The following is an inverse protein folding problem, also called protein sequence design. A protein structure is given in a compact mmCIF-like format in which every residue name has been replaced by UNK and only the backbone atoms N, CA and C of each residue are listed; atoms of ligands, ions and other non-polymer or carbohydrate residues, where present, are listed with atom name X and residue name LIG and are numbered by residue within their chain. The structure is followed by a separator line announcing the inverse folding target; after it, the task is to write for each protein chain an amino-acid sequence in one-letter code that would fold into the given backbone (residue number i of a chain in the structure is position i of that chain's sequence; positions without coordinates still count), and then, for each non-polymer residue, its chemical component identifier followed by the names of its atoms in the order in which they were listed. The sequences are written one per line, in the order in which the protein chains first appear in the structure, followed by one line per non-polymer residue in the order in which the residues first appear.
data_IF_396195424389
#
_entry.id   IF_396195424389
#
_cell.length_a   1.000
_cell.length_b   1.000
_cell.length_c   1.000
_cell.angle_alpha   90.00
_cell.angle_beta   90.00
_cell.angle_gamma   90.00
#
_symmetry.space_group_name_H-M   'P 1'
#
loop_
_entity.id
_entity.type
_entity.pdbx_description
1 polymer ?
#
# COMPACT_ATOMS: atom_id res chain seq x y z
N UNK A 1 -11.39 20.04 -3.64
CA UNK A 1 -10.11 20.61 -2.88
C UNK A 1 -8.73 19.98 -3.73
N UNK A 2 -7.60 20.64 -3.67
CA UNK A 2 -6.87 20.38 -4.24
C UNK A 2 -5.47 21.01 -2.79
N UNK A 3 -4.06 19.62 -2.94
CA UNK A 3 -3.29 20.06 -1.56
C UNK A 3 -2.10 19.95 -2.35
N UNK A 4 -1.18 20.70 -1.76
CA UNK A 4 -0.22 20.66 -2.31
C UNK A 4 0.85 19.24 -1.49
N UNK A 5 1.73 18.63 -1.69
CA UNK A 5 2.58 17.40 -1.08
C UNK A 5 2.47 17.84 0.46
N UNK A 6 3.50 19.59 0.54
CA UNK A 6 3.55 20.14 1.68
C UNK A 6 2.27 19.77 2.79
N UNK A 7 1.27 19.64 2.64
CA UNK A 7 -0.20 19.72 3.37
C UNK A 7 -0.77 18.47 3.55
N UNK A 8 0.00 17.50 3.00
CA UNK A 8 -0.10 16.58 2.77
C UNK A 8 0.20 15.56 4.34
N UNK A 9 -0.72 14.80 5.18
CA UNK A 9 -0.31 14.08 6.17
C UNK A 9 0.48 12.82 6.16
N UNK A 10 1.56 12.67 7.04
CA UNK A 10 2.84 11.87 6.93
C UNK A 10 2.36 10.89 8.02
N UNK A 11 2.83 9.35 7.87
CA UNK A 11 2.97 8.65 9.44
C UNK A 11 3.56 7.60 8.82
N UNK A 12 4.39 6.99 10.08
CA UNK A 12 5.35 5.86 9.91
C UNK A 12 4.52 4.91 10.57
N UNK A 13 4.73 3.84 10.28
CA UNK A 13 3.90 2.11 10.77
C UNK A 13 4.66 1.05 10.79
N UNK A 14 5.14 1.20 11.92
CA UNK A 14 6.31 -0.12 12.42
C UNK A 14 5.42 -1.49 12.36
N UNK A 15 6.04 -2.54 11.62
CA UNK A 15 5.96 -3.93 11.73
C UNK A 15 4.48 -4.58 10.99
N UNK A 16 4.15 -3.24 10.13
CA UNK A 16 2.86 -3.28 9.51
C UNK A 16 2.00 -5.22 9.54
N UNK A 17 0.82 -5.11 9.90
CA UNK A 17 0.21 -6.93 9.94
C UNK A 17 1.66 -8.01 10.09
N UNK A 18 2.16 -8.30 10.77
CA UNK A 18 3.53 -8.77 11.29
C UNK A 18 4.82 -8.70 10.61
N UNK A 19 4.98 -7.86 9.62
CA UNK A 19 5.69 -7.44 8.61
C UNK A 19 7.26 -6.91 9.31
N UNK A 20 7.97 -6.33 8.28
CA UNK A 20 9.36 -6.53 9.15
C UNK A 20 9.99 -4.74 8.54
N UNK A 21 10.17 -4.36 9.69
CA UNK A 21 10.52 -2.72 9.77
C UNK A 21 9.61 -2.17 9.40
N UNK A 22 9.90 -0.92 9.06
CA UNK A 22 8.26 0.10 8.44
C UNK A 22 7.51 0.59 7.12
N UNK A 23 6.62 0.80 7.09
CA UNK A 23 5.79 1.53 6.10
C UNK A 23 6.15 3.22 6.34
N UNK A 24 6.33 3.74 5.84
CA UNK A 24 6.30 5.69 5.57
C UNK A 24 5.09 6.06 4.77
N UNK A 25 4.06 6.53 4.89
CA UNK A 25 2.64 6.96 4.72
C UNK A 25 3.26 8.21 4.51
N UNK A 26 2.23 8.69 3.29
CA UNK A 26 1.68 9.87 2.50
C UNK A 26 0.25 9.58 2.28
N UNK A 27 -0.21 10.45 3.34
CA UNK A 27 -1.99 10.19 2.87
C UNK A 27 -2.83 11.44 2.10
N UNK A 28 -2.17 11.39 0.95
CA UNK A 28 -2.61 12.42 -0.10
C UNK A 28 -4.43 12.77 0.54
N UNK A 29 -5.11 12.18 0.96
CA UNK A 29 -6.32 12.69 1.00
C UNK A 29 -6.50 11.79 2.17
N UNK A 30 -7.21 12.22 3.50
CA UNK A 30 -7.48 11.91 4.91
C UNK A 30 -8.78 11.43 4.89
N UNK A 31 -8.94 10.54 5.51
CA UNK A 31 -9.88 9.60 5.63
C UNK A 31 -11.85 10.23 6.01
N UNK A 32 -11.31 11.11 5.99
CA UNK A 32 -12.61 12.15 6.89
C UNK A 32 -12.53 12.87 5.69
N UNK A 33 -12.03 13.34 4.99
CA UNK A 33 -12.04 14.21 3.78
C UNK A 33 -12.99 13.42 2.34
N UNK A 34 -13.20 12.20 2.42
CA UNK A 34 -13.85 11.41 1.25
C UNK A 34 -15.63 11.21 1.65
N UNK A 35 -16.01 11.71 0.70
CA UNK A 35 -17.46 11.80 0.38
C UNK A 35 -17.76 10.41 0.19
N UNK A 36 -17.00 9.88 -0.40
CA UNK A 36 -17.29 8.19 -1.24
C UNK A 36 -16.75 7.18 0.03
N UNK A 37 -17.24 5.81 -0.25
CA UNK A 37 -16.67 4.80 0.72
C UNK A 37 -15.37 4.25 0.14
N UNK A 38 -14.00 5.10 0.64
CA UNK A 38 -12.80 5.07 0.65
C UNK A 38 -12.44 5.49 1.74
N UNK A 39 -11.73 4.36 2.27
CA UNK A 39 -11.00 4.93 4.11
C UNK A 39 -9.58 4.99 3.92
N UNK A 40 -8.58 4.62 2.69
CA UNK A 40 -6.95 4.85 2.19
C UNK A 40 -6.97 5.33 1.19
N UNK A 41 -5.98 5.84 0.81
CA UNK A 41 -5.52 6.96 -0.34
C UNK A 41 -3.92 7.41 -0.39
N UNK A 42 -3.15 6.86 -0.37
CA UNK A 42 -1.96 7.18 0.18
C UNK A 42 -0.94 6.77 -0.76
N UNK A 43 0.30 7.41 -0.33
CA UNK A 43 1.71 7.07 -1.37
C UNK A 43 2.17 6.11 0.51
N UNK A 44 3.00 5.12 -0.50
CA UNK A 44 3.55 4.07 0.95
C UNK A 44 4.87 4.02 -0.10
N UNK A 45 5.90 4.32 0.81
CA UNK A 45 7.77 3.54 0.81
C UNK A 45 7.47 2.49 1.56
N UNK A 46 8.24 1.69 0.98
CA UNK A 46 9.21 0.74 1.64
C UNK A 46 10.59 0.59 1.47
N UNK A 47 11.39 1.03 2.41
CA UNK A 47 12.57 0.98 2.40
C UNK A 47 13.18 -0.36 2.04
N UNK A 48 14.72 -0.60 1.56
CA UNK A 48 14.94 -1.79 1.52
C UNK A 48 14.69 -2.64 2.45
N UNK A 49 14.02 -4.29 2.30
CA UNK A 49 14.12 -5.29 3.68
C UNK A 49 13.30 -5.19 4.06
N UNK A 50 12.02 -3.53 3.92
CA UNK A 50 10.92 -3.53 4.64
C UNK A 50 9.68 -4.24 3.92
N UNK A 51 8.57 -4.80 4.81
CA UNK A 51 7.35 -5.79 4.37
C UNK A 51 6.20 -4.91 4.91
N UNK A 52 5.02 -5.24 4.25
CA UNK A 52 3.45 -5.39 5.12
C UNK A 52 3.18 -6.94 5.11
N UNK A 53 3.00 -7.54 6.36
CA UNK A 53 2.40 -8.44 6.32
C UNK A 53 1.78 -9.36 5.85
N UNK A 54 1.35 -10.64 5.42
CA UNK A 54 -0.38 -10.85 5.24
C UNK A 54 -1.45 -10.83 5.98
N UNK A 55 -2.13 -10.10 4.79
CA UNK A 55 -3.50 -9.96 5.85
C UNK A 55 -5.05 -9.78 4.37
N UNK A 56 -6.29 -10.17 5.19
CA UNK A 56 -6.94 -10.12 4.11
C UNK A 56 -7.51 -8.77 3.89
N UNK A 57 -8.63 -8.67 3.19
CA UNK A 57 -9.32 -7.85 2.69
C UNK A 57 -10.56 -8.31 2.47
N UNK A 58 -11.59 -7.81 3.97
CA UNK A 58 -12.91 -8.39 3.82
C UNK A 58 -13.92 -7.45 3.61
N UNK A 59 -15.14 -7.48 2.56
CA UNK A 59 -15.68 -6.22 2.54
C UNK A 59 -15.30 -4.32 2.01
N UNK A 60 -13.70 -5.13 1.41
CA UNK A 60 -13.06 -3.97 1.03
C UNK A 60 -12.03 -4.62 -0.20
N UNK A 61 -11.90 -3.65 -1.05
CA UNK A 61 -10.25 -4.37 -1.67
C UNK A 61 -9.55 -3.07 -1.68
N UNK A 62 -8.13 -3.33 -2.13
CA UNK A 62 -7.23 -2.58 -1.80
C UNK A 62 -6.60 -2.44 -2.92
N UNK A 63 -6.51 -1.58 -4.00
CA UNK A 63 -5.44 -1.55 -4.87
C UNK A 63 -3.96 -1.12 -5.09
N UNK A 64 -2.80 -1.62 -5.18
CA UNK A 64 -1.39 -1.09 -5.11
C UNK A 64 -1.18 -0.89 -6.30
N UNK A 65 -0.49 0.40 -6.83
CA UNK A 65 0.08 0.86 -7.79
C UNK A 65 1.37 1.11 -7.81
N UNK A 66 2.17 0.32 -8.27
CA UNK A 66 3.68 1.14 -8.17
C UNK A 66 3.66 2.15 -9.00
N UNK A 67 4.65 3.11 -8.21
CA UNK A 67 5.45 4.40 -9.11
C UNK A 67 7.43 4.08 -9.09
N UNK A 68 7.50 3.36 -8.32
CA UNK A 68 9.04 2.82 -8.54
C UNK A 68 9.24 2.09 -7.49
N UNK A 69 10.90 1.72 -7.78
CA UNK A 69 11.15 0.45 -7.30
C UNK A 69 10.43 -1.24 -7.59
N UNK A 70 11.01 -2.14 -7.25
CA UNK A 70 10.74 -3.29 -7.17
C UNK A 70 10.20 -4.06 -5.78
N UNK A 71 9.06 -4.90 -6.25
CA UNK A 71 8.81 -5.58 -4.86
C UNK A 71 8.54 -6.97 -5.24
N UNK A 72 8.39 -7.70 -4.23
CA UNK A 72 7.20 -8.90 -4.58
C UNK A 72 6.14 -9.24 -3.99
N UNK A 73 5.06 -9.09 -4.36
CA UNK A 73 3.73 -9.83 -3.71
C UNK A 73 2.81 -11.33 -3.73
N UNK A 74 2.80 -11.31 -2.41
CA UNK A 74 1.88 -12.38 -2.08
C UNK A 74 0.52 -11.93 -2.66
N UNK A 75 0.24 -12.78 -4.02
CA UNK A 75 -1.48 -12.14 -4.49
C UNK A 75 -2.16 -13.40 -4.15
N UNK A 76 -2.50 -13.85 -2.50
CA UNK A 76 -3.54 -14.64 -2.34
C UNK A 76 -2.91 -16.20 -2.22
N UNK A 77 -1.63 -16.52 -2.04
CA UNK A 77 -1.09 -17.60 -1.96
C UNK A 77 -0.02 -17.74 -3.88
N UNK A 78 -0.16 -16.34 -4.08
CA UNK A 78 1.12 -16.82 -5.36
C UNK A 78 2.14 -15.60 -5.42
N UNK A 79 3.07 -15.92 -5.47
CA UNK A 79 4.47 -15.14 -5.22
C UNK A 79 4.51 -14.50 -6.79
N UNK A 80 4.73 -12.83 -7.07
CA UNK A 80 4.86 -12.87 -8.08
C UNK A 80 6.01 -11.26 -7.83
N UNK A 81 6.43 -10.50 -8.75
CA UNK A 81 7.18 -9.66 -8.97
C UNK A 81 6.68 -8.55 -9.47
N UNK A 82 6.22 -7.32 -8.65
CA UNK A 82 6.02 -6.01 -9.45
C UNK A 82 7.02 -4.91 -9.27
N UNK A 83 7.26 -4.24 -10.55
CA UNK A 83 7.96 -3.17 -10.82
C UNK A 83 6.64 -1.80 -11.24
N UNK A 84 7.52 -0.74 -11.67
CA UNK A 84 6.88 0.39 -11.87
C UNK A 84 5.85 0.25 -13.13
N UNK A 85 4.40 0.65 -12.65
CA UNK A 85 3.53 0.72 -13.81
C UNK A 85 2.68 -1.09 -13.38
N UNK A 86 2.83 -1.39 -12.82
CA UNK A 86 1.97 -2.79 -12.71
C UNK A 86 0.65 -2.59 -11.21
N UNK A 87 0.06 -3.13 -11.54
CA UNK A 87 -1.00 -3.06 -10.75
C UNK A 87 -1.99 -4.26 -9.59
N UNK A 88 -1.68 -4.43 -8.76
CA UNK A 88 -2.56 -5.64 -7.92
C UNK A 88 -3.81 -4.85 -7.19
N UNK A 89 -4.82 -5.61 -7.22
CA UNK A 89 -6.24 -5.34 -6.34
C UNK A 89 -6.48 -6.75 -5.70
N UNK A 90 -6.99 -6.11 -4.77
CA UNK A 90 -7.21 -7.64 -3.54
C UNK A 90 -8.38 -7.76 -3.01
N UNK A 91 -9.24 -8.46 -2.55
CA UNK A 91 -10.51 -7.95 -1.80
C UNK A 91 -11.36 -9.18 -2.01
N UNK A 92 -12.26 -9.02 -1.48
CA UNK A 92 -13.85 -10.24 -1.21
C UNK A 92 -13.26 -11.13 -0.35
N UNK A 93 -12.54 -10.81 0.67
CA UNK A 93 -11.88 -11.94 1.36
C UNK A 93 -10.28 -12.16 0.83
N UNK A 94 -9.87 -12.10 -0.12
CA UNK A 94 -8.56 -12.65 -0.12
C UNK A 94 -7.70 -11.85 0.37
N UNK A 95 -6.31 -12.59 0.45
CA UNK A 95 -5.55 -11.98 0.97
C UNK A 95 -3.92 -11.40 0.06
N UNK A 96 -3.41 -10.48 0.80
CA UNK A 96 -1.84 -10.13 0.30
C UNK A 96 -1.02 -10.06 0.92
N UNK A 97 0.53 -9.62 0.63
CA UNK A 97 1.75 -9.27 1.34
C UNK A 97 2.84 -8.65 0.14
N UNK A 98 3.29 -7.49 0.38
CA UNK A 98 4.10 -7.21 -0.06
C UNK A 98 5.62 -6.81 0.75
N UNK A 99 6.99 -6.61 -0.02
CA UNK A 99 7.84 -6.63 0.64
C UNK A 99 9.14 -6.17 -0.67
N UNK A 100 10.07 -5.32 -0.08
CA UNK A 100 10.52 -4.60 -0.89
C UNK A 100 11.99 -5.37 -0.72
N UNK A 101 12.36 -6.56 -2.14
CA UNK A 101 13.59 -7.63 -1.83
C UNK A 101 14.26 -6.78 -2.35
N UNK A 102 14.78 -5.54 -2.74
CA UNK A 102 15.47 -5.04 -4.02
C UNK A 102 16.26 -4.16 -2.86
N UNK A 103 17.24 -3.03 -3.54
CA UNK A 103 18.44 -2.41 -2.95
C UNK A 103 17.60 -0.78 -3.46
N UNK A 104 16.49 -0.25 -3.79
CA UNK A 104 16.22 0.65 -4.17
C UNK A 104 14.58 0.75 -3.06
N UNK A 105 14.35 2.15 -2.72
CA UNK A 105 13.01 2.46 -1.93
C UNK A 105 12.11 1.86 -2.98
N UNK A 106 10.61 1.09 -2.52
CA UNK A 106 9.68 0.82 -3.10
C UNK A 106 8.73 1.49 -2.48
N UNK A 107 7.54 2.10 -3.97
CA UNK A 107 7.01 3.32 -3.74
C UNK A 107 5.92 3.22 -4.82
N UNK A 108 4.63 3.23 -3.65
CA UNK A 108 3.27 2.66 -4.66
C UNK A 108 2.28 3.29 -3.98
N UNK A 109 0.98 3.26 -4.75
CA UNK A 109 -0.13 3.82 -4.58
C UNK A 109 -0.72 3.05 -3.75
N UNK A 110 -1.16 3.35 -2.59
CA UNK A 110 -2.64 2.39 -2.03
C UNK A 110 -4.28 3.26 -1.69
N UNK A 111 -4.91 2.53 -2.78
CA UNK A 111 -6.17 2.89 -2.10
C UNK A 111 -6.76 1.68 -1.96
N UNK A 112 -8.11 1.84 -0.51
CA UNK A 112 -9.10 0.76 -0.20
C UNK A 112 -10.53 1.56 -0.15
N UNK A 113 -10.94 0.91 -1.01
CA UNK A 113 -12.34 0.95 -1.25
C UNK A 113 -13.36 -0.20 -0.51
N UNK A 114 -14.44 0.77 -0.07
CA UNK A 114 -15.75 0.00 0.88
C UNK A 114 -16.60 -0.59 0.35
N UNK A 115 -17.13 -1.68 0.83
CA UNK A 115 -18.24 -2.37 -0.27
C UNK A 115 -19.23 -1.54 0.67
#
# INVERSE_FOLDING_TARGET
MMKIHSEMATEIREKMRGGTGQGEFVHIFNTDEFKGKCRLFSQITLQPGCSIGAHPHDQEEEIYYILSGKGVVDDNGQLREMGPGDALKTGGGESHSITNNGTEPLVFLAVIILF
#
